data_IF_533662072009
#
_entry.id   IF_533662072009
#
_cell.length_a   1.000
_cell.length_b   1.000
_cell.length_c   1.000
_cell.angle_alpha   90.00
_cell.angle_beta   90.00
_cell.angle_gamma   90.00
#
_symmetry.space_group_name_H-M   'P 1'
#
loop_
_entity.id
_entity.type
_entity.pdbx_description
1 polymer ?
#
# COMPACT_ATOMS: atom_id res chain seq x y z
N UNK A 1 -64.09 10.59 4.90
CA UNK A 1 -63.43 10.50 5.73
C UNK A 1 -61.61 9.46 5.68
N UNK A 2 -62.37 8.61 5.53
CA UNK A 2 -61.37 6.91 5.40
C UNK A 2 -60.81 7.10 4.22
N UNK A 3 -60.73 7.66 2.50
CA UNK A 3 -59.64 7.15 1.71
C UNK A 3 -59.05 8.12 1.59
N UNK A 4 -58.85 9.59 2.17
CA UNK A 4 -57.59 10.23 2.24
C UNK A 4 -56.46 10.07 3.20
N UNK A 5 -57.41 9.43 4.41
CA UNK A 5 -56.10 8.87 5.55
C UNK A 5 -55.57 7.61 4.80
N UNK A 6 -55.96 6.95 4.03
CA UNK A 6 -55.40 6.05 2.90
C UNK A 6 -54.37 6.11 2.27
N UNK A 7 -54.80 7.22 1.47
CA UNK A 7 -53.43 8.41 0.75
C UNK A 7 -52.38 9.09 1.62
N UNK A 8 -53.05 9.63 2.37
CA UNK A 8 -52.01 10.14 3.20
C UNK A 8 -51.19 9.24 3.73
N UNK A 9 -51.56 7.81 4.03
CA UNK A 9 -50.55 6.52 4.82
C UNK A 9 -49.82 5.72 4.02
N UNK A 10 -50.25 6.51 2.83
CA UNK A 10 -49.51 5.52 1.62
C UNK A 10 -47.89 6.39 0.57
N UNK A 11 -48.55 7.73 1.02
CA UNK A 11 -47.90 8.83 0.46
C UNK A 11 -46.40 8.97 1.91
N UNK A 12 -46.68 8.45 2.59
CA UNK A 12 -45.49 8.66 3.62
C UNK A 12 -44.83 7.28 4.28
N UNK A 13 -45.33 6.15 3.66
CA UNK A 13 -44.74 4.98 3.47
C UNK A 13 -43.44 4.91 2.10
N UNK A 14 -44.37 5.30 0.97
CA UNK A 14 -43.18 5.71 -0.26
C UNK A 14 -42.61 6.52 0.30
N UNK A 15 -42.32 7.74 0.68
CA UNK A 15 -40.94 8.38 1.22
C UNK A 15 -40.46 7.88 2.07
N UNK A 16 -40.74 7.17 3.05
CA UNK A 16 -39.75 6.62 3.65
C UNK A 16 -38.87 5.55 2.98
N UNK A 17 -39.81 4.58 2.03
CA UNK A 17 -38.86 3.75 1.19
C UNK A 17 -37.96 4.68 0.15
N UNK A 18 -38.38 6.01 -0.17
CA UNK A 18 -37.29 6.67 -0.92
C UNK A 18 -36.23 7.26 -0.52
N UNK A 19 -36.22 7.85 0.84
CA UNK A 19 -35.19 8.22 1.51
C UNK A 19 -34.02 7.30 1.73
N UNK A 20 -34.71 5.54 2.45
CA UNK A 20 -34.08 4.87 2.50
C UNK A 20 -32.92 4.10 1.69
N UNK A 21 -33.92 4.24 0.67
CA UNK A 21 -33.23 3.94 -1.31
C UNK A 21 -31.55 4.64 -1.24
N UNK A 22 -31.72 6.32 -1.18
CA UNK A 22 -30.97 7.57 -1.14
C UNK A 22 -29.98 6.97 -0.30
N UNK A 23 -30.10 6.34 1.11
CA UNK A 23 -29.02 6.18 1.91
C UNK A 23 -28.02 4.92 1.54
N UNK A 24 -28.69 4.26 0.70
CA UNK A 24 -27.75 2.79 0.21
C UNK A 24 -26.86 3.48 -1.11
N UNK A 25 -27.26 4.53 -1.50
CA UNK A 25 -26.32 5.05 -2.24
C UNK A 25 -25.21 5.75 -2.20
N UNK A 26 -24.68 5.80 -0.85
CA UNK A 26 -24.06 7.04 -0.74
C UNK A 26 -22.33 5.79 -0.22
N UNK A 27 -22.46 4.46 -0.45
CA UNK A 27 -21.63 3.53 -0.14
C UNK A 27 -21.29 3.74 -1.68
N UNK A 28 -20.53 4.69 -2.06
CA UNK A 28 -19.22 4.72 -2.88
C UNK A 28 -17.84 3.90 -2.43
N UNK A 29 -17.45 3.02 -2.10
CA UNK A 29 -15.89 2.85 -2.09
C UNK A 29 -15.07 3.65 -3.09
N UNK A 30 -14.55 4.35 -2.69
CA UNK A 30 -13.86 5.24 -3.56
C UNK A 30 -12.02 4.40 -3.45
N UNK A 31 -12.61 3.48 -4.16
CA UNK A 31 -11.19 2.68 -4.09
C UNK A 31 -9.98 3.43 -4.74
N UNK A 32 -8.89 4.21 -4.79
CA UNK A 32 -8.29 4.99 -5.32
C UNK A 32 -7.85 4.28 -6.58
N UNK A 33 -7.90 4.10 -7.69
CA UNK A 33 -6.91 3.54 -8.70
C UNK A 33 -5.48 3.71 -8.65
N UNK A 34 -4.90 2.96 -7.92
CA UNK A 34 -3.87 2.76 -7.44
C UNK A 34 -2.88 2.56 -9.04
N UNK A 35 -2.09 3.49 -9.49
CA UNK A 35 -1.11 3.70 -10.33
C UNK A 35 -0.01 3.45 -9.84
N UNK A 36 0.21 1.53 -10.14
CA UNK A 36 1.63 1.14 -9.27
C UNK A 36 2.50 1.56 -10.31
N UNK A 37 2.45 0.86 -11.94
CA UNK A 37 3.50 0.68 -12.81
C UNK A 37 4.23 1.86 -12.79
N UNK A 38 3.84 3.34 -12.76
CA UNK A 38 4.38 4.74 -12.48
C UNK A 38 5.74 4.37 -11.65
N UNK A 39 5.83 3.52 -10.61
CA UNK A 39 6.06 3.64 -9.25
C UNK A 39 7.52 2.08 -9.57
N UNK A 40 7.44 1.88 -10.34
CA UNK A 40 8.05 0.82 -10.88
C UNK A 40 9.72 0.49 -11.10
N UNK A 41 10.05 1.65 -11.88
CA UNK A 41 11.45 2.21 -11.80
C UNK A 41 11.49 3.61 -11.52
N UNK A 42 12.91 4.00 -11.03
CA UNK A 42 13.02 5.07 -10.24
C UNK A 42 14.17 5.37 -9.39
N UNK A 43 14.27 6.53 -8.79
CA UNK A 43 15.14 7.22 -7.60
C UNK A 43 13.91 7.11 -6.47
N UNK A 44 14.08 6.92 -5.30
CA UNK A 44 13.10 6.97 -3.83
C UNK A 44 13.70 7.50 -2.47
N UNK A 45 13.28 7.93 -2.04
CA UNK A 45 13.90 8.89 -0.75
C UNK A 45 12.50 7.83 -0.06
N UNK A 46 13.01 7.12 1.47
CA UNK A 46 12.29 7.04 2.48
C UNK A 46 13.03 6.95 3.65
N UNK A 47 12.00 7.51 4.65
CA UNK A 47 11.98 7.55 5.98
C UNK A 47 12.16 6.21 6.82
N UNK A 48 13.07 6.15 7.48
CA UNK A 48 13.11 5.00 8.68
C UNK A 48 13.39 5.61 9.99
N UNK A 49 13.16 4.73 11.14
CA UNK A 49 13.80 4.91 12.37
C UNK A 49 14.76 4.08 13.33
N UNK A 50 15.65 5.01 13.77
CA UNK A 50 16.69 4.36 14.76
C UNK A 50 17.14 4.62 15.67
N UNK A 51 16.45 3.70 17.41
CA UNK A 51 16.21 4.47 18.36
C UNK A 51 15.90 5.17 18.37
N UNK A 52 14.48 5.70 17.84
CA UNK A 52 13.66 6.84 17.49
C UNK A 52 13.88 8.08 17.05
N UNK A 53 15.29 8.15 16.77
CA UNK A 53 15.10 9.23 15.31
C UNK A 53 15.24 8.56 14.02
N UNK A 54 14.56 9.88 13.50
CA UNK A 54 14.07 9.80 12.19
C UNK A 54 15.44 9.75 10.94
N UNK A 55 15.61 8.64 10.15
CA UNK A 55 16.73 8.82 9.47
C UNK A 55 15.98 9.09 7.76
N UNK A 56 16.79 9.13 6.90
CA UNK A 56 16.73 9.39 5.48
C UNK A 56 17.30 7.95 4.75
N UNK A 57 16.90 7.17 4.18
CA UNK A 57 17.69 6.04 3.28
C UNK A 57 16.97 6.82 1.54
N UNK A 58 17.81 6.21 0.83
CA UNK A 58 17.05 6.41 -0.73
C UNK A 58 17.57 4.88 -1.20
N UNK A 59 16.55 4.51 -2.23
CA UNK A 59 16.80 3.38 -3.34
C UNK A 59 16.48 4.00 -4.61
N UNK A 60 17.04 3.07 -5.53
CA UNK A 60 17.05 3.03 -7.10
C UNK A 60 16.05 1.76 -7.19
N UNK A 61 15.43 1.58 -8.51
CA UNK A 61 15.06 0.84 -9.27
C UNK A 61 15.03 0.55 -10.05
N UNK A 62 15.63 -0.43 -10.76
CA UNK A 62 15.33 -0.15 -12.40
C UNK A 62 15.91 -2.19 -12.75
N UNK A 63 15.44 -2.60 -13.91
CA UNK A 63 15.81 -4.02 -14.37
C UNK A 63 15.49 -4.91 -13.47
N UNK A 64 14.68 -4.73 -12.74
CA UNK A 64 14.51 -5.49 -11.55
C UNK A 64 15.55 -5.70 -10.55
N UNK A 65 16.29 -4.90 -10.51
CA UNK A 65 17.18 -4.51 -9.60
C UNK A 65 16.44 -3.49 -8.54
N UNK A 66 17.13 -3.65 -6.87
CA UNK A 66 16.57 -2.77 -5.86
C UNK A 66 17.98 -1.99 -5.45
N UNK A 67 18.19 -1.17 -5.40
CA UNK A 67 19.61 -0.96 -4.70
C UNK A 67 19.43 0.26 -3.53
N UNK A 68 19.59 -0.01 -2.24
CA UNK A 68 19.32 0.73 -1.04
C UNK A 68 20.38 1.43 -0.49
N UNK A 69 20.42 2.50 -0.44
CA UNK A 69 21.37 3.53 0.26
C UNK A 69 20.89 3.98 1.45
N UNK A 70 21.42 3.76 2.43
CA UNK A 70 20.98 3.82 4.03
C UNK A 70 22.33 3.77 5.16
N UNK A 71 22.18 4.67 6.02
CA UNK A 71 23.33 4.65 6.99
C UNK A 71 24.52 4.22 6.74
N UNK A 72 25.21 4.93 5.37
CA UNK A 72 26.65 4.32 4.75
C UNK A 72 26.41 3.24 4.15
N UNK A 73 25.29 2.18 4.21
CA UNK A 73 25.15 0.80 3.66
C UNK A 73 24.66 0.85 2.41
N UNK A 74 25.63 0.35 1.60
CA UNK A 74 24.91 -0.04 -0.12
C UNK A 74 24.43 -1.55 0.01
N UNK A 75 22.97 -1.66 -0.36
CA UNK A 75 22.43 -3.31 -0.18
C UNK A 75 22.22 -3.02 -2.04
N UNK A 76 22.01 -4.56 -2.11
CA UNK A 76 21.20 -4.31 -3.73
C UNK A 76 20.05 -6.18 -3.15
N UNK A 77 19.21 -5.88 -3.41
CA UNK A 77 18.11 -6.72 -3.85
C UNK A 77 17.68 -6.91 -5.06
N UNK A 78 17.60 -8.61 -5.57
CA UNK A 78 16.39 -8.65 -6.72
C UNK A 78 14.98 -8.19 -6.87
N UNK A 79 14.25 -7.96 -7.69
CA UNK A 79 13.02 -7.62 -7.46
C UNK A 79 12.08 -8.45 -8.59
N UNK A 80 10.92 -9.06 -8.06
CA UNK A 80 10.14 -9.93 -8.71
C UNK A 80 8.75 -9.78 -8.59
N UNK A 81 8.45 -9.10 -9.51
CA UNK A 81 6.79 -8.58 -9.86
C UNK A 81 5.93 -9.83 -9.55
N UNK A 82 4.82 -9.80 -8.66
CA UNK A 82 3.57 -10.54 -8.68
C UNK A 82 3.12 -10.07 -9.58
N UNK A 83 2.53 -8.67 -9.42
CA UNK A 83 1.46 -8.24 -10.25
C UNK A 83 2.09 -6.95 -9.79
N UNK A 84 1.25 -5.42 -10.98
CA UNK A 84 1.63 -4.04 -10.76
C UNK A 84 1.90 -3.13 -9.27
N UNK A 85 1.42 -3.88 -8.55
CA UNK A 85 1.04 -3.13 -6.90
C UNK A 85 1.82 -4.30 -5.97
N UNK A 86 2.66 -5.09 -5.95
CA UNK A 86 3.29 -6.54 -4.97
C UNK A 86 4.35 -7.06 -5.63
N UNK A 87 5.30 -7.20 -5.18
CA UNK A 87 7.06 -7.64 -5.58
C UNK A 87 7.38 -8.11 -4.24
N UNK A 88 8.17 -8.86 -4.39
CA UNK A 88 9.32 -9.60 -3.67
C UNK A 88 11.03 -9.15 -3.96
N UNK A 89 11.56 -8.72 -2.60
CA UNK A 89 12.56 -8.69 -2.59
C UNK A 89 13.63 -9.83 -2.26
N UNK A 90 15.14 -9.90 -2.28
CA UNK A 90 15.34 -10.67 -2.09
C UNK A 90 16.76 -10.79 -2.34
N UNK A 91 17.55 -10.06 -0.94
CA UNK A 91 18.77 -9.64 -1.18
C UNK A 91 19.80 -10.73 -2.33
N UNK A 92 20.64 -10.16 -2.32
CA UNK A 92 21.73 -10.61 -3.55
C UNK A 92 22.83 -11.12 -2.83
N UNK A 93 23.17 -10.57 -2.16
CA UNK A 93 24.43 -11.04 -0.90
C UNK A 93 24.03 -10.50 0.41
N UNK A 94 23.43 -11.73 0.88
CA UNK A 94 22.87 -11.72 2.25
C UNK A 94 23.96 -11.95 3.45
N UNK A 95 24.13 -10.86 4.20
CA UNK A 95 25.19 -10.67 5.42
C UNK A 95 25.04 -11.95 6.56
N UNK A 96 23.30 -12.14 6.75
CA UNK A 96 23.11 -12.79 7.80
C UNK A 96 22.03 -14.10 7.70
N UNK A 97 21.77 -14.81 8.58
CA UNK A 97 20.47 -16.04 8.36
C UNK A 97 19.23 -15.09 8.02
N UNK A 98 19.09 -13.86 8.87
CA UNK A 98 17.51 -13.40 8.31
C UNK A 98 17.61 -12.66 6.87
N UNK A 99 18.67 -12.07 6.26
CA UNK A 99 18.98 -11.43 5.17
C UNK A 99 18.53 -12.48 4.13
N UNK A 100 18.86 -13.50 4.32
CA UNK A 100 18.24 -14.79 3.19
C UNK A 100 16.37 -14.81 2.58
N UNK A 101 15.62 -14.11 4.40
CA UNK A 101 14.61 -14.15 4.28
C UNK A 101 13.76 -13.34 3.28
N UNK A 102 12.93 -13.61 1.95
CA UNK A 102 12.60 -12.52 0.97
C UNK A 102 11.63 -11.36 1.35
N UNK A 103 11.63 -10.75 0.98
CA UNK A 103 10.25 -9.58 1.11
C UNK A 103 9.95 -9.63 0.73
N UNK A 104 7.91 -9.17 0.94
CA UNK A 104 6.55 -9.13 0.15
C UNK A 104 6.77 -7.67 0.50
N UNK A 105 6.93 -7.06 -0.42
CA UNK A 105 6.05 -5.62 -0.53
C UNK A 105 4.56 -5.39 -1.22
N UNK A 106 3.55 -4.44 -0.71
CA UNK A 106 2.46 -4.35 -1.36
C UNK A 106 2.33 -2.78 -1.27
N UNK A 107 2.06 -2.57 -2.24
CA UNK A 107 1.63 -0.63 -2.62
C UNK A 107 0.41 -0.72 -1.86
N UNK A 108 -0.22 0.00 -1.46
CA UNK A 108 -1.67 0.31 -1.09
C UNK A 108 -2.25 1.12 -1.32
N UNK A 109 -1.52 2.30 -1.26
CA UNK A 109 -1.81 3.92 -1.98
C UNK A 109 -0.88 4.41 -2.73
N UNK A 110 -1.20 4.91 -4.06
CA UNK A 110 0.00 5.72 -4.61
C UNK A 110 -0.77 7.59 -4.76
N UNK A 111 0.14 8.22 -5.33
CA UNK A 111 -0.61 10.01 -5.46
C UNK A 111 0.33 10.12 -6.90
N UNK A 112 0.92 11.29 -6.80
CA UNK A 112 1.80 12.00 -8.07
C UNK A 112 2.94 11.87 -7.84
N UNK A 113 3.36 11.52 -6.52
CA UNK A 113 5.27 11.41 -6.53
C UNK A 113 5.43 10.52 -5.13
N UNK A 114 4.64 9.71 -4.69
CA UNK A 114 4.88 8.71 -3.80
C UNK A 114 3.55 7.94 -3.80
N UNK A 115 3.76 6.97 -3.16
CA UNK A 115 3.24 5.48 -2.65
C UNK A 115 3.59 5.15 -1.27
N UNK A 116 2.57 4.83 -0.64
CA UNK A 116 2.61 3.64 0.53
C UNK A 116 2.04 2.70 0.79
N UNK A 117 3.51 1.92 1.04
CA UNK A 117 3.60 -0.09 1.04
C UNK A 117 3.55 -0.17 2.61
N UNK A 118 2.90 -1.25 2.29
CA UNK A 118 3.52 -2.35 3.59
C UNK A 118 4.46 -3.50 3.45
N UNK A 119 5.07 -4.35 4.25
CA UNK A 119 6.34 -4.91 3.83
C UNK A 119 6.26 -5.63 4.93
N UNK A 120 6.08 -7.41 4.73
CA UNK A 120 6.70 -7.92 5.93
C UNK A 120 7.21 -9.63 4.97
N UNK A 121 7.75 -10.26 6.01
CA UNK A 121 8.96 -11.47 5.56
C UNK A 121 7.85 -12.21 4.61
N UNK A 122 7.86 -12.52 3.15
CA UNK A 122 6.88 -13.50 2.33
C UNK A 122 7.09 -14.76 3.07
N UNK A 123 8.01 -15.61 3.49
CA UNK A 123 7.64 -16.45 4.19
C UNK A 123 6.95 -16.08 5.28
N UNK A 124 6.13 -17.85 6.20
CA UNK A 124 5.53 -17.54 7.28
C UNK A 124 6.30 -18.37 7.75
N UNK A 125 6.99 -17.95 9.06
CA UNK A 125 7.40 -19.05 10.34
C UNK A 125 6.39 -19.53 11.15
N UNK A 126 6.40 -20.32 11.27
CA UNK A 126 6.04 -21.30 12.10
C UNK A 126 5.59 -20.80 13.45
N UNK A 127 4.25 -20.49 14.14
CA UNK A 127 4.14 -20.21 15.33
C UNK A 127 4.37 -18.78 15.42
N UNK A 128 4.15 -18.08 14.23
CA UNK A 128 4.44 -16.63 14.73
C UNK A 128 3.39 -15.87 13.54
N UNK A 129 2.71 -14.80 14.32
CA UNK A 129 1.69 -14.03 13.04
C UNK A 129 2.80 -12.86 12.71
N UNK A 130 2.68 -12.72 10.94
CA UNK A 130 3.46 -12.01 10.31
C UNK A 130 3.54 -10.52 10.99
N UNK A 131 4.75 -10.13 11.10
CA UNK A 131 4.62 -8.54 11.36
C UNK A 131 4.49 -7.77 9.61
N UNK A 132 3.66 -7.45 10.28
CA UNK A 132 3.44 -6.29 8.83
C UNK A 132 3.90 -4.85 9.23
N UNK A 133 4.79 -4.04 8.53
CA UNK A 133 5.14 -2.44 8.98
C UNK A 133 5.01 -1.77 7.51
N UNK A 134 4.69 -0.67 7.53
CA UNK A 134 4.26 0.57 6.78
C UNK A 134 5.72 1.32 6.58
N UNK A 135 6.01 1.80 5.44
CA UNK A 135 6.52 2.55 4.87
C UNK A 135 5.97 3.86 3.98
N UNK A 136 6.78 4.95 3.56
CA UNK A 136 6.24 5.57 2.66
C UNK A 136 7.85 6.21 1.57
N UNK A 137 7.40 5.52 0.04
CA UNK A 137 8.22 6.58 -0.30
C UNK A 137 8.08 7.45 -1.49
N UNK A 138 9.17 8.38 -1.60
CA UNK A 138 8.87 9.64 -2.40
C UNK A 138 9.47 9.50 -3.77
N UNK A 139 9.37 9.80 -5.10
CA UNK A 139 9.93 9.48 -5.74
C UNK A 139 10.88 11.04 -5.97
N UNK A 140 11.90 10.62 -5.94
CA UNK A 140 13.03 11.79 -6.34
C UNK A 140 13.82 12.06 -8.08
N UNK A 141 14.44 13.16 -7.96
CA UNK A 141 15.49 12.96 -9.02
C UNK A 141 16.23 12.15 -8.65
N UNK A 142 17.23 12.06 -9.41
CA UNK A 142 18.83 11.38 -9.40
C UNK A 142 19.34 12.14 -8.17
N UNK A 143 19.90 10.87 -6.89
CA UNK A 143 21.19 11.82 -6.07
C UNK A 143 22.46 10.82 -6.23
#
# INVERSE_FOLDING_TARGET
MGLLRIIFVMMIRLLFIFSLLILVYNCRDTSSVRNCQKFKEGFYEFTYQINGIDKKGFFKRFNDLNIDYYDGIIDSSSVRWINDCEFILKKINPKSIQDKDPIHIKIIQTNDTSYIFEYKLAIKKMNTSPIVMRGTAIQTKEF
#
